data_IF_119056104624
#
_entry.id   IF_119056104624
#
_cell.length_a   1.000
_cell.length_b   1.000
_cell.length_c   1.000
_cell.angle_alpha   90.00
_cell.angle_beta   90.00
_cell.angle_gamma   90.00
#
_symmetry.space_group_name_H-M   'P 1'
#
loop_
_entity.id
_entity.type
_entity.pdbx_description
1 polymer ?
#
# COMPACT_ATOMS: atom_id res chain seq x y z
N UNK A 1 1.22 -15.13 -6.26
CA UNK A 1 1.55 -13.08 -5.99
C UNK A 1 1.32 -13.42 -4.05
N UNK A 2 2.25 -12.84 -3.88
CA UNK A 2 2.86 -12.64 -2.25
C UNK A 2 1.73 -11.48 -2.14
N UNK A 3 0.68 -11.66 -1.32
CA UNK A 3 -0.18 -10.60 -0.56
C UNK A 3 0.98 -9.58 0.14
N UNK A 4 0.07 -8.21 0.85
CA UNK A 4 0.50 -7.71 1.25
C UNK A 4 1.29 -7.87 3.28
N UNK A 5 0.28 -8.48 3.21
CA UNK A 5 0.38 -9.38 4.73
C UNK A 5 1.64 -10.13 4.70
N UNK A 6 1.68 -11.04 3.68
CA UNK A 6 2.83 -11.91 3.53
C UNK A 6 4.27 -11.36 3.82
N UNK A 7 4.48 -9.91 2.66
CA UNK A 7 5.20 -9.31 2.28
C UNK A 7 5.58 -8.50 4.20
N UNK A 8 4.61 -8.21 4.63
CA UNK A 8 5.11 -7.75 6.07
C UNK A 8 5.58 -8.53 6.91
N UNK A 9 4.94 -9.60 6.68
CA UNK A 9 5.41 -10.41 7.67
C UNK A 9 7.10 -10.97 7.47
N UNK A 10 7.35 -11.19 6.07
CA UNK A 10 8.87 -11.45 5.28
C UNK A 10 9.50 -10.35 5.58
N UNK A 11 9.31 -9.12 5.48
CA UNK A 11 10.23 -8.14 5.38
C UNK A 11 10.33 -7.57 6.81
N UNK A 12 9.63 -7.47 7.19
CA UNK A 12 9.45 -6.22 8.59
C UNK A 12 9.58 -7.97 9.93
N UNK A 13 8.83 -8.54 10.02
CA UNK A 13 8.21 -9.17 11.30
C UNK A 13 9.05 -10.16 11.65
N UNK A 14 9.45 -11.22 10.76
CA UNK A 14 10.89 -12.25 10.69
C UNK A 14 12.07 -11.82 11.14
N UNK A 15 12.72 -10.54 10.33
CA UNK A 15 13.68 -10.47 10.19
C UNK A 15 14.19 -9.13 11.61
N UNK A 16 13.31 -8.56 12.07
CA UNK A 16 13.67 -7.53 13.54
C UNK A 16 13.28 -7.91 14.20
N UNK A 17 12.97 -9.53 14.06
CA UNK A 17 12.73 -10.39 15.91
C UNK A 17 13.85 -10.62 16.89
N UNK A 18 14.00 -10.89 18.10
CA UNK A 18 12.44 -10.74 19.35
C UNK A 18 12.22 -9.36 19.25
N UNK A 19 10.85 -8.98 19.43
CA UNK A 19 9.98 -7.62 19.49
C UNK A 19 9.81 -7.52 21.13
N UNK A 20 10.29 -6.56 21.43
CA UNK A 20 10.58 -6.57 23.10
C UNK A 20 9.14 -5.69 23.96
N UNK A 21 8.33 -5.21 23.17
CA UNK A 21 6.88 -4.66 22.78
C UNK A 21 6.29 -4.09 22.30
N UNK A 22 4.80 -4.01 22.24
CA UNK A 22 3.79 -3.56 21.18
C UNK A 22 4.27 -2.49 20.31
N UNK A 23 4.71 -1.22 21.43
CA UNK A 23 5.09 0.11 20.75
C UNK A 23 6.37 0.17 19.75
N UNK A 24 7.35 -1.33 19.85
CA UNK A 24 8.35 -1.17 19.09
C UNK A 24 8.13 -1.65 17.82
N UNK A 25 6.97 -2.76 17.69
CA UNK A 25 6.71 -3.25 16.86
C UNK A 25 5.60 -2.22 15.87
N UNK A 26 4.78 -1.27 16.61
CA UNK A 26 4.09 -0.04 16.24
C UNK A 26 4.94 0.46 15.74
N UNK A 27 5.96 1.01 16.49
CA UNK A 27 6.78 1.75 15.59
C UNK A 27 7.08 1.63 13.96
N UNK A 28 8.26 0.36 13.75
CA UNK A 28 8.15 -0.14 12.76
C UNK A 28 7.30 -1.13 11.84
N UNK A 29 6.01 -1.03 11.91
CA UNK A 29 4.84 -1.15 11.44
C UNK A 29 4.78 0.64 10.41
N UNK A 30 4.98 1.60 11.44
CA UNK A 30 5.14 2.87 11.04
C UNK A 30 5.83 2.86 9.83
N UNK A 31 6.99 3.14 10.30
CA UNK A 31 7.97 3.25 9.09
C UNK A 31 7.89 2.36 8.20
N UNK A 32 7.73 0.83 8.20
CA UNK A 32 6.98 0.19 6.81
C UNK A 32 6.21 0.53 6.42
N UNK A 33 5.59 0.95 6.64
CA UNK A 33 4.09 1.45 5.76
C UNK A 33 4.48 2.55 4.92
N UNK A 34 5.04 3.32 5.58
CA UNK A 34 5.46 4.70 5.23
C UNK A 34 6.21 4.41 3.95
N UNK A 35 7.55 3.39 4.08
CA UNK A 35 8.00 2.70 2.60
C UNK A 35 7.32 2.30 2.25
N UNK A 36 6.58 1.39 2.04
CA UNK A 36 5.71 0.52 1.29
C UNK A 36 4.91 1.50 0.14
N UNK A 37 4.29 2.79 1.14
CA UNK A 37 2.93 3.17 0.13
C UNK A 37 3.99 4.43 -0.59
N UNK A 38 5.19 5.09 0.39
CA UNK A 38 5.46 6.70 -1.03
C UNK A 38 7.10 6.08 -1.64
N UNK A 39 7.52 5.01 -1.16
CA UNK A 39 9.41 4.88 -1.79
C UNK A 39 9.08 3.66 -2.45
N UNK A 40 8.09 2.10 -1.75
CA UNK A 40 8.44 1.24 -2.36
C UNK A 40 7.41 0.50 -4.05
N UNK A 41 8.55 0.33 -4.99
CA UNK A 41 8.23 0.36 -6.99
C UNK A 41 7.59 -0.51 -7.24
N UNK A 42 6.27 -0.88 -7.22
CA UNK A 42 5.88 -1.70 -7.78
C UNK A 42 5.42 -2.09 -9.40
N UNK A 43 6.30 -3.24 -9.65
CA UNK A 43 6.44 -3.66 -11.27
C UNK A 43 4.66 -3.74 -11.47
N UNK A 44 3.89 -4.29 -10.70
CA UNK A 44 2.50 -4.66 -11.48
C UNK A 44 1.68 -3.26 -11.66
N UNK A 45 1.73 -1.99 -10.98
CA UNK A 45 1.39 -0.88 -11.03
C UNK A 45 2.21 -0.07 -11.86
N UNK A 46 3.25 -0.46 -12.50
CA UNK A 46 4.22 0.25 -13.35
C UNK A 46 5.46 0.98 -12.86
N UNK A 47 5.40 0.10 -11.72
CA UNK A 47 7.23 0.58 -11.10
C UNK A 47 6.73 2.19 -10.40
N UNK A 48 5.55 2.56 -10.44
CA UNK A 48 5.43 3.77 -9.62
C UNK A 48 5.28 3.14 -7.69
N UNK A 49 4.90 3.96 -7.01
CA UNK A 49 5.00 3.48 -5.32
C UNK A 49 3.49 3.86 -5.07
N UNK A 50 2.70 3.10 -4.28
CA UNK A 50 1.05 2.62 -4.62
C UNK A 50 0.70 3.99 -4.34
N UNK A 51 1.10 4.91 -3.59
CA UNK A 51 0.45 6.48 -3.02
C UNK A 51 0.40 7.37 -4.63
N UNK A 52 1.39 7.29 -4.84
CA UNK A 52 1.02 7.66 -6.50
C UNK A 52 0.69 6.98 -7.64
N UNK A 53 0.20 5.81 -7.90
CA UNK A 53 -0.69 5.06 -8.30
C UNK A 53 -2.20 5.88 -8.04
N UNK A 54 -2.57 5.72 -7.01
CA UNK A 54 -3.51 6.15 -6.29
C UNK A 54 -4.03 7.72 -6.44
N UNK A 55 -2.99 8.33 -6.41
CA UNK A 55 -3.25 9.47 -6.34
C UNK A 55 -3.40 9.74 -8.46
N UNK A 56 -2.99 9.16 -8.83
CA UNK A 56 -3.02 8.88 -10.55
C UNK A 56 -4.65 8.87 -10.59
N UNK A 57 -4.73 7.55 -9.90
CA UNK A 57 -6.51 6.87 -10.18
C UNK A 57 -7.53 8.17 -9.74
N UNK A 58 -7.51 8.55 -8.81
CA UNK A 58 -8.19 9.40 -8.35
C UNK A 58 -8.20 10.80 -8.73
N UNK A 59 -7.15 11.29 -9.63
CA UNK A 59 -6.95 12.73 -10.57
C UNK A 59 -7.86 12.12 -12.24
N UNK A 60 -8.25 11.13 -12.14
CA UNK A 60 -8.98 10.35 -13.17
C UNK A 60 -10.46 10.97 -13.20
N UNK A 61 -11.02 11.99 -14.00
CA UNK A 61 -12.65 12.21 -13.92
C UNK A 61 -13.27 10.33 -14.10
N UNK A 62 -13.73 10.35 -13.07
CA UNK A 62 -14.61 8.75 -13.19
C UNK A 62 -15.33 9.34 -14.23
N UNK A 63 -15.93 8.27 -15.13
CA UNK A 63 -17.05 8.54 -15.63
C UNK A 63 -18.09 8.35 -14.84
N UNK A 64 -19.12 10.01 -14.84
CA UNK A 64 -20.24 9.86 -14.63
C UNK A 64 -20.84 8.16 -14.84
N UNK A 65 -21.17 7.33 -14.19
CA UNK A 65 -22.39 6.27 -14.78
C UNK A 65 -23.64 7.35 -14.63
N UNK A 66 -23.82 7.19 -15.81
CA UNK A 66 -25.28 8.27 -16.93
C UNK A 66 -26.43 6.88 -16.50
N UNK A 67 -27.04 7.10 -14.53
CA UNK A 67 -27.94 6.48 -13.91
C UNK A 67 -28.96 7.40 -14.02
N UNK A 68 -29.82 6.80 -15.06
CA UNK A 68 -30.80 7.45 -15.39
C UNK A 68 -30.94 8.68 -16.79
N UNK A 69 -31.52 8.30 -17.50
CA UNK A 69 -32.03 8.71 -18.79
C UNK A 69 -32.35 7.61 -19.87
N UNK A 70 -33.46 6.74 -19.93
CA UNK A 70 -34.38 6.23 -20.08
C UNK A 70 -36.41 6.19 -20.15
N UNK A 71 -36.67 7.32 -20.54
CA UNK A 71 -38.00 7.89 -20.80
C UNK A 71 -39.05 6.67 -20.14
#
# INVERSE_FOLDING_TARGET
>A
MESTIGLYKTELIKPRGPWRSLAQVALATAEWVDWYNNQRLHSAIGHVPPAEYESMFYAQPQPREVVGANS
#
